data_IF_554658731389
#
_entry.id   IF_554658731389
#
_cell.length_a   1.000
_cell.length_b   1.000
_cell.length_c   1.000
_cell.angle_alpha   90.00
_cell.angle_beta   90.00
_cell.angle_gamma   90.00
#
_symmetry.space_group_name_H-M   'P 1'
#
loop_
_entity.id
_entity.type
_entity.pdbx_description
1 polymer ?
#
# COMPACT_ATOMS: atom_id res chain seq x y z
N UNK A 1 -1.64 -19.43 -11.07
CA UNK A 1 -2.28 -18.76 -10.02
C UNK A 1 -1.18 -17.87 -9.97
N UNK A 2 -1.30 -16.66 -9.39
CA UNK A 2 -0.19 -15.51 -9.53
C UNK A 2 -0.34 -15.26 -8.11
N UNK A 3 0.95 -15.97 -7.21
CA UNK A 3 1.04 -15.15 -5.78
C UNK A 3 1.70 -14.07 -5.86
N UNK A 4 1.21 -13.27 -4.76
CA UNK A 4 2.20 -12.32 -4.59
C UNK A 4 3.34 -12.41 -3.45
N UNK A 5 4.50 -13.06 -3.86
CA UNK A 5 5.38 -13.56 -2.85
C UNK A 5 5.92 -12.26 -1.48
N UNK A 6 5.13 -11.97 -0.10
CA UNK A 6 4.81 -11.30 0.21
C UNK A 6 4.86 -11.74 1.82
N UNK A 7 5.28 -12.66 2.01
CA UNK A 7 5.82 -13.55 3.41
C UNK A 7 6.19 -13.03 4.18
N UNK A 8 6.73 -11.57 4.07
CA UNK A 8 7.85 -10.44 5.21
C UNK A 8 6.90 -9.57 4.72
N UNK A 9 6.24 -9.23 4.44
CA UNK A 9 5.56 -7.82 4.17
C UNK A 9 3.90 -7.31 4.09
N UNK A 10 3.37 -8.69 4.06
CA UNK A 10 1.62 -8.35 4.03
C UNK A 10 1.57 -8.53 5.79
N UNK A 11 0.46 -7.87 5.80
CA UNK A 11 -0.79 -8.18 7.34
C UNK A 11 -1.34 -9.62 7.25
N UNK A 12 -0.99 -10.57 8.14
CA UNK A 12 -1.65 -12.16 7.85
C UNK A 12 -2.93 -12.05 8.87
N UNK A 13 -4.27 -11.80 7.93
CA UNK A 13 -5.62 -12.03 8.58
C UNK A 13 -5.90 -12.88 9.22
N UNK A 14 -6.12 -13.53 10.52
CA UNK A 14 -6.20 -14.78 10.96
C UNK A 14 -5.25 -15.60 10.68
N UNK A 15 -3.63 -15.60 10.98
CA UNK A 15 -2.51 -16.00 10.57
C UNK A 15 -2.44 -16.64 9.05
N UNK A 16 -4.03 -16.19 8.45
CA UNK A 16 -3.69 -16.43 6.88
C UNK A 16 -3.35 -14.93 5.67
N UNK A 17 -2.21 -15.34 5.32
CA UNK A 17 -2.09 -14.30 3.78
C UNK A 17 -3.17 -14.45 3.27
N UNK A 18 -3.56 -12.54 2.38
CA UNK A 18 -4.44 -12.20 1.43
C UNK A 18 -3.94 -12.91 0.45
N UNK A 19 -4.21 -14.06 -0.46
CA UNK A 19 -3.62 -14.76 -1.57
C UNK A 19 -4.67 -14.02 -2.87
N UNK A 20 -5.56 -13.76 -2.48
CA UNK A 20 -6.86 -13.73 -3.62
C UNK A 20 -7.25 -12.10 -3.67
N UNK A 21 -6.99 -10.92 -4.71
CA UNK A 21 -7.82 -10.15 -4.79
C UNK A 21 -9.07 -9.78 -5.72
N UNK A 22 -9.46 -10.55 -6.40
CA UNK A 22 -10.19 -11.36 -7.05
C UNK A 22 -11.74 -10.81 -7.54
N UNK A 23 -11.77 -9.73 -6.66
CA UNK A 23 -12.78 -8.79 -6.58
C UNK A 23 -12.63 -7.73 -5.43
N UNK A 24 -11.81 -7.36 -5.05
CA UNK A 24 -11.44 -6.08 -4.50
C UNK A 24 -11.17 -4.70 -5.35
N UNK A 25 -11.99 -3.96 -5.37
CA UNK A 25 -11.68 -2.44 -6.04
C UNK A 25 -10.93 -1.56 -4.72
N UNK A 26 -9.98 -2.00 -3.85
CA UNK A 26 -9.80 -1.17 -2.97
C UNK A 26 -8.43 -1.72 -2.23
N UNK A 27 -7.59 -1.80 -1.70
CA UNK A 27 -7.11 -2.38 -0.81
C UNK A 27 -6.24 -1.44 -0.12
N UNK A 28 -5.88 -1.93 1.46
CA UNK A 28 -4.53 -0.90 2.08
C UNK A 28 -3.61 -1.38 2.68
N UNK A 29 -2.55 -1.14 2.37
CA UNK A 29 -1.44 -1.97 2.63
C UNK A 29 -0.83 -0.83 4.34
N UNK A 30 -0.41 -2.00 5.43
CA UNK A 30 -0.14 -1.31 6.25
C UNK A 30 1.30 -1.31 6.92
N UNK A 31 2.24 -0.72 7.51
CA UNK A 31 3.68 -0.86 7.64
C UNK A 31 4.00 0.08 8.56
N UNK A 32 5.14 -0.31 8.70
CA UNK A 32 5.80 0.37 9.76
C UNK A 32 6.76 1.74 9.64
N UNK A 33 7.31 1.93 8.17
CA UNK A 33 7.72 2.86 7.62
C UNK A 33 7.48 3.38 6.17
N UNK A 34 8.01 4.47 6.03
CA UNK A 34 8.10 4.96 4.18
C UNK A 34 8.85 4.50 3.14
N UNK A 35 9.68 3.70 3.38
CA UNK A 35 10.47 2.77 2.55
C UNK A 35 10.07 1.30 2.53
N UNK A 36 9.52 1.26 3.50
CA UNK A 36 8.65 -0.41 3.38
C UNK A 36 7.53 -0.34 2.40
N UNK A 37 6.74 0.58 2.72
CA UNK A 37 5.57 0.83 1.61
C UNK A 37 5.84 1.32 0.55
N UNK A 38 6.92 2.17 0.21
CA UNK A 38 7.59 2.11 -0.95
C UNK A 38 7.30 1.28 -2.00
N UNK A 39 8.40 0.34 -1.21
CA UNK A 39 8.60 -1.32 -1.97
C UNK A 39 7.45 -1.88 -1.96
N UNK A 40 6.29 -2.07 -0.94
CA UNK A 40 5.16 -3.19 -1.12
C UNK A 40 4.52 -2.75 -2.39
N UNK A 41 4.18 -1.34 -2.40
CA UNK A 41 3.38 -0.89 -3.68
C UNK A 41 3.74 -0.94 -5.02
N UNK A 42 5.26 -1.04 -4.80
CA UNK A 42 6.00 -1.13 -6.05
C UNK A 42 5.77 -2.46 -6.87
N UNK A 43 6.16 -3.24 -5.50
CA UNK A 43 5.75 -4.57 -5.77
C UNK A 43 4.30 -5.33 -6.48
N UNK A 44 3.58 -4.57 -5.61
CA UNK A 44 2.05 -4.53 -5.83
C UNK A 44 1.59 -4.38 -7.19
N UNK A 45 2.30 -3.00 -8.12
CA UNK A 45 1.94 -2.39 -9.13
C UNK A 45 2.76 -2.96 -9.78
N UNK A 46 3.76 -3.59 -10.16
CA UNK A 46 4.20 -5.10 -10.56
C UNK A 46 3.86 -5.96 -10.71
N UNK A 47 2.73 -6.48 -9.50
CA UNK A 47 1.98 -7.71 -9.54
C UNK A 47 0.42 -7.36 -10.46
N UNK A 48 -0.10 -6.79 -10.11
CA UNK A 48 -1.06 -5.91 -10.86
C UNK A 48 -0.64 -5.76 -12.54
N UNK A 49 0.07 -5.34 -12.71
CA UNK A 49 0.70 -5.04 -14.40
C UNK A 49 0.84 -6.69 -15.00
N UNK A 50 1.17 -7.82 -14.18
CA UNK A 50 1.33 -9.07 -14.98
C UNK A 50 -0.37 -9.45 -14.93
N UNK A 51 -1.06 -8.98 -14.46
CA UNK A 51 -2.34 -9.94 -14.67
C UNK A 51 -3.65 -8.61 -15.38
N UNK A 52 -2.65 -7.75 -16.39
CA UNK A 52 -3.62 -6.54 -16.94
C UNK A 52 -4.69 -5.35 -16.06
N UNK A 53 -4.00 -5.55 -14.89
CA UNK A 53 -4.24 -4.49 -13.99
C UNK A 53 -3.40 -3.24 -13.71
N UNK A 54 -4.17 -2.11 -13.36
CA UNK A 54 -3.08 -0.89 -13.41
C UNK A 54 -3.12 -0.15 -11.63
N UNK A 55 -2.50 0.48 -11.29
CA UNK A 55 -2.88 1.06 -9.69
C UNK A 55 -3.47 2.46 -10.52
N UNK A 56 -4.06 3.40 -9.91
CA UNK A 56 -4.75 4.75 -9.84
C UNK A 56 -4.44 5.38 -8.75
N UNK A 57 -3.30 5.81 -9.14
CA UNK A 57 -1.98 6.68 -8.58
C UNK A 57 -2.96 7.72 -8.22
N UNK A 58 -3.99 8.50 -8.36
CA UNK A 58 -4.79 9.42 -8.22
C UNK A 58 -5.47 9.59 -7.09
N UNK A 59 -6.29 8.31 -7.46
CA UNK A 59 -7.06 8.09 -6.19
C UNK A 59 -6.32 7.00 -5.03
N UNK A 60 -5.12 6.82 -4.92
CA UNK A 60 -4.12 5.93 -3.99
C UNK A 60 -4.23 6.96 -3.22
N UNK A 61 -4.32 7.27 -2.00
CA UNK A 61 -3.88 8.04 -0.88
C UNK A 61 -3.41 7.55 0.18
N UNK A 62 -1.98 7.67 0.92
CA UNK A 62 -1.74 7.53 2.28
C UNK A 62 -1.94 7.93 3.24
N UNK A 63 -1.87 6.85 4.61
CA UNK A 63 -2.22 8.09 5.94
C UNK A 63 -1.02 7.59 6.55
N UNK A 64 -0.51 8.57 7.35
CA UNK A 64 -0.04 8.32 8.49
C UNK A 64 -0.21 8.48 9.85
N UNK A 65 -0.11 7.58 11.18
CA UNK A 65 0.47 8.18 12.81
C UNK A 65 0.77 9.42 12.77
N UNK A 66 1.02 10.41 13.64
CA UNK A 66 1.49 11.84 13.76
C UNK A 66 3.02 11.49 14.27
N UNK A 67 3.47 10.07 14.77
CA UNK A 67 4.61 9.96 14.94
C UNK A 67 5.82 9.77 14.18
N UNK A 68 5.98 8.82 12.81
CA UNK A 68 6.11 8.62 11.57
C UNK A 68 7.03 10.12 10.83
N UNK A 69 8.31 9.64 10.43
CA UNK A 69 8.93 11.00 9.35
C UNK A 69 8.69 11.26 8.41
N UNK A 70 9.10 13.19 8.43
CA UNK A 70 8.53 14.37 7.66
C UNK A 70 8.96 13.64 5.71
N UNK A 71 9.14 12.75 5.32
CA UNK A 71 9.76 12.24 3.77
C UNK A 71 8.07 12.05 2.92
N UNK A 72 8.46 12.44 1.88
CA UNK A 72 7.35 12.45 0.93
C UNK A 72 7.10 10.83 0.71
N UNK A 73 6.10 10.04 0.22
CA UNK A 73 5.60 8.73 0.09
C UNK A 73 5.71 8.63 -1.95
N UNK A 74 6.12 8.26 -1.99
CA UNK A 74 6.76 8.51 -3.62
C UNK A 74 6.38 6.50 -4.49
N UNK A 75 5.75 6.47 -5.56
CA UNK A 75 5.59 5.42 -6.33
C UNK A 75 6.62 5.71 -7.78
N UNK A 76 7.62 5.03 -8.04
CA UNK A 76 8.60 5.62 -9.17
C UNK A 76 8.74 6.90 -9.33
N UNK A 77 8.97 7.75 -8.28
CA UNK A 77 9.12 9.55 -8.68
C UNK A 77 7.90 10.35 -8.59
N UNK A 78 6.67 9.19 -8.33
CA UNK A 78 5.35 10.06 -8.26
C UNK A 78 4.82 10.25 -6.97
N UNK A 79 4.94 11.33 -6.21
CA UNK A 79 4.19 11.54 -5.19
C UNK A 79 2.62 11.17 -4.70
N UNK A 80 2.23 10.47 -4.16
CA UNK A 80 1.27 10.01 -3.68
C UNK A 80 0.76 10.67 -2.22
N UNK A 81 -0.33 11.96 -2.37
CA UNK A 81 -1.36 12.75 -1.59
C UNK A 81 -1.17 11.96 -0.34
N UNK A 82 -0.96 13.19 0.80
CA UNK A 82 -1.03 12.42 1.92
C UNK A 82 -2.59 12.68 2.11
N UNK A 83 -3.51 11.92 3.14
CA UNK A 83 -4.87 12.20 3.59
C UNK A 83 -4.59 12.55 5.14
N UNK A 84 -5.24 14.45 5.27
CA UNK A 84 -4.87 14.68 6.35
C UNK A 84 -6.45 14.96 7.02
N UNK A 85 -6.61 13.55 7.69
CA UNK A 85 -7.91 14.14 8.49
C UNK A 85 -7.63 12.45 9.29
N UNK A 86 -7.05 12.64 10.50
CA UNK A 86 -7.42 11.97 11.41
C UNK A 86 -6.77 12.82 12.87
N UNK A 87 -7.16 13.51 13.72
CA UNK A 87 -6.09 14.21 14.33
C UNK A 87 -6.41 15.61 14.39
N UNK A 88 -7.45 16.03 15.16
CA UNK A 88 -8.60 17.15 16.07
C UNK A 88 -9.57 16.25 16.38
N UNK A 89 -9.93 16.39 17.84
CA UNK A 89 -10.87 16.14 19.22
C UNK A 89 -10.53 14.22 19.70
N UNK A 90 -10.16 14.21 20.63
CA UNK A 90 -10.34 15.23 22.28
C UNK A 90 -8.91 14.68 22.83
#
# INVERSE_FOLDING_TARGET
>A
MRTLEWDNMGVKIDGRQLHHFRFADDFALITANISQAERMLADFDKACGKIGLRLHLTKTVFMRNGLLSYGPFTLNGTNIPEYSSFGKSI
#
